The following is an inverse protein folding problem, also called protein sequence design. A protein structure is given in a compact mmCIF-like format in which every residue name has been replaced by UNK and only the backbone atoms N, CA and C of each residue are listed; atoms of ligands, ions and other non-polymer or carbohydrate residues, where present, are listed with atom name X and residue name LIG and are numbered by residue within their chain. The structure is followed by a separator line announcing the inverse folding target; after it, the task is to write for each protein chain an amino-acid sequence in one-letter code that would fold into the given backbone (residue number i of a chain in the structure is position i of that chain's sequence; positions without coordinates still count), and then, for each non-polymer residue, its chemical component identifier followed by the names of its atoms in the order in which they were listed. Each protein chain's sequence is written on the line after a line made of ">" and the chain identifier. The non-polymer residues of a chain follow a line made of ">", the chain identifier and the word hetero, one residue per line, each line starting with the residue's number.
data_IF_029700662893
#
_entry.id   IF_029700662893
#
_cell.length_a   1.000
_cell.length_b   1.000
_cell.length_c   1.000
_cell.angle_alpha   90.00
_cell.angle_beta   90.00
_cell.angle_gamma   90.00
#
_symmetry.space_group_name_H-M   'P 1'
#
loop_
_entity.id
_entity.type
_entity.pdbx_description
1 polymer ?
#
# COMPACT_ATOMS: atom_id res chain seq x y z
N UNK A 1 -1.69 -20.28 25.64
CA UNK A 1 -2.34 -20.02 24.61
C UNK A 1 -3.32 -19.29 24.94
N UNK A 2 -3.28 -17.77 24.16
CA UNK A 2 -4.37 -16.76 24.53
C UNK A 2 -5.28 -16.95 23.53
N UNK A 3 -6.50 -17.51 23.91
CA UNK A 3 -8.28 -17.29 22.85
C UNK A 3 -8.67 -16.20 22.80
N UNK A 4 -8.41 -16.10 21.10
CA UNK A 4 -8.73 -14.20 21.11
C UNK A 4 -10.42 -14.67 21.21
N UNK A 5 -11.13 -14.37 21.98
CA UNK A 5 -12.32 -14.29 22.33
C UNK A 5 -13.30 -13.12 21.61
N UNK A 6 -12.60 -12.52 20.54
CA UNK A 6 -13.82 -11.19 20.04
C UNK A 6 -12.81 -11.06 18.16
N UNK A 7 -13.72 -11.21 17.64
CA UNK A 7 -13.90 -10.84 16.62
C UNK A 7 -14.20 -9.77 16.05
N UNK A 8 -13.31 -9.00 16.02
CA UNK A 8 -13.85 -7.49 15.09
C UNK A 8 -13.39 -7.83 13.74
N UNK A 9 -14.83 -6.84 13.03
CA UNK A 9 -15.45 -6.53 11.66
C UNK A 9 -14.96 -5.04 11.70
N UNK A 10 -14.21 -5.15 10.53
CA UNK A 10 -13.84 -3.72 9.77
C UNK A 10 -14.44 -3.31 8.74
N UNK A 11 -15.47 -2.36 8.51
CA UNK A 11 -16.26 -1.87 7.48
C UNK A 11 -14.99 -0.75 6.61
N UNK A 12 -14.08 -1.18 5.71
CA UNK A 12 -13.01 -0.60 4.87
C UNK A 12 -13.37 0.49 4.03
N UNK A 13 -14.40 0.53 3.83
CA UNK A 13 -15.21 1.67 2.08
C UNK A 13 -15.17 2.67 2.56
N UNK A 14 -15.33 3.74 2.28
CA UNK A 14 -16.72 4.96 2.33
C UNK A 14 -17.47 5.33 1.03
N UNK A 15 -18.31 5.62 0.30
CA UNK A 15 -19.29 6.05 0.13
C UNK A 15 -18.98 6.04 -1.63
N UNK A 16 -18.01 6.47 -1.65
CA UNK A 16 -17.19 6.59 -3.10
C UNK A 16 -16.38 5.49 -3.95
N UNK A 17 -16.56 4.50 -3.04
CA UNK A 17 -15.32 3.20 -3.05
C UNK A 17 -16.60 1.94 -3.82
N UNK A 18 -16.09 1.38 -4.44
CA UNK A 18 -16.35 -0.09 -5.35
C UNK A 18 -16.01 -0.70 -4.76
N UNK A 19 -14.65 -0.70 -4.09
CA UNK A 19 -14.28 -2.05 -3.23
C UNK A 19 -13.17 -1.80 -2.50
N UNK A 20 -12.60 -2.61 -1.68
CA UNK A 20 -11.80 -2.52 -0.73
C UNK A 20 -10.99 -3.82 -0.52
N UNK A 21 -9.72 -3.81 -0.39
CA UNK A 21 -9.07 -5.12 -0.11
C UNK A 21 -7.71 -4.95 1.20
N UNK A 22 -7.22 -5.36 1.77
CA UNK A 22 -6.86 -5.46 2.43
C UNK A 22 -5.50 -6.70 1.93
N UNK A 23 -4.33 -5.88 2.09
CA UNK A 23 -3.48 -7.32 1.87
C UNK A 23 -2.14 -7.95 3.08
N UNK A 24 -2.33 -7.00 3.97
CA UNK A 24 -1.25 -7.72 5.39
C UNK A 24 -2.10 -6.74 6.38
N UNK A 25 -1.80 -7.44 7.29
CA UNK A 25 -2.16 -6.48 8.79
C UNK A 25 -0.40 -6.70 9.73
N UNK A 26 -0.76 -5.96 10.48
CA UNK A 26 0.00 -5.13 11.84
C UNK A 26 -0.58 -5.04 12.79
N UNK A 27 -0.20 -5.52 13.87
CA UNK A 27 -0.58 -4.91 15.41
C UNK A 27 1.00 -4.38 16.41
N UNK A 28 0.77 -3.42 17.03
CA UNK A 28 1.90 -2.80 17.68
C UNK A 28 0.85 -1.72 18.85
N UNK A 29 1.21 -2.36 20.01
CA UNK A 29 0.79 -1.34 20.71
C UNK A 29 -0.85 -1.71 21.21
N UNK A 30 -1.68 -2.96 20.66
CA UNK A 30 -2.96 -2.98 20.82
C UNK A 30 -3.59 -1.89 19.55
N UNK A 31 -3.19 -0.94 19.04
CA UNK A 31 -3.53 -0.88 17.32
C UNK A 31 -3.32 -1.62 16.65
N UNK A 32 -4.37 -1.94 15.70
CA UNK A 32 -4.34 -2.63 14.22
C UNK A 32 -4.09 -1.98 13.15
N UNK A 33 -2.98 -1.86 12.66
CA UNK A 33 -2.75 -2.06 11.07
C UNK A 33 -3.32 -2.44 9.85
N UNK A 34 -3.48 -2.35 8.91
CA UNK A 34 -3.85 -2.86 7.60
C UNK A 34 -3.16 -2.01 6.26
N UNK A 35 -2.49 -2.84 5.66
CA UNK A 35 -2.01 -2.17 4.01
C UNK A 35 -3.02 -3.02 3.01
N UNK A 36 -3.23 -2.07 1.94
CA UNK A 36 -3.93 -2.41 0.64
C UNK A 36 -4.52 -1.36 -0.18
N UNK A 37 -5.39 -1.83 -0.88
CA UNK A 37 -6.18 -0.62 -1.97
C UNK A 37 -7.45 -0.49 -1.79
N UNK A 38 -8.17 1.16 -2.17
CA UNK A 38 -9.41 0.82 -2.79
C UNK A 38 -9.80 1.29 -4.00
N UNK A 39 -10.56 0.62 -4.53
CA UNK A 39 -10.91 0.91 -5.85
C UNK A 39 -11.94 2.47 -5.88
N UNK A 40 -11.28 3.37 -6.12
CA UNK A 40 -12.16 4.46 -6.80
C UNK A 40 -13.17 4.81 -8.08
N UNK A 41 -13.95 4.34 -7.76
CA UNK A 41 -14.96 5.10 -9.19
C UNK A 41 -13.88 6.20 -10.26
N UNK A 42 -13.75 5.31 -11.44
CA UNK A 42 -12.60 6.58 -12.85
C UNK A 42 -11.33 7.01 -11.94
N UNK A 43 -10.68 6.31 -11.18
CA UNK A 43 -9.57 6.25 -10.15
C UNK A 43 -8.39 5.64 -9.75
N UNK A 44 -9.00 3.87 -10.39
CA UNK A 44 -8.21 2.90 -10.16
C UNK A 44 -7.96 2.51 -8.94
N UNK A 45 -7.03 1.75 -8.41
CA UNK A 45 -6.60 1.34 -7.08
C UNK A 45 -5.62 2.43 -6.19
N UNK A 46 -6.15 2.93 -5.06
CA UNK A 46 -5.80 3.77 -4.71
C UNK A 46 -5.20 3.14 -3.27
N UNK A 47 -3.60 2.93 -3.26
CA UNK A 47 -3.06 2.29 -2.34
C UNK A 47 -3.25 3.28 -1.05
N UNK A 48 -3.53 2.43 0.15
CA UNK A 48 -4.20 3.03 1.73
C UNK A 48 -3.27 1.96 2.68
N UNK A 49 -3.05 2.54 3.99
CA UNK A 49 -3.60 2.18 5.07
C UNK A 49 -4.12 2.58 5.80
N UNK A 50 -4.98 0.85 6.87
CA UNK A 50 -5.71 1.25 7.84
C UNK A 50 -5.24 1.38 9.47
N UNK A 51 -5.34 2.66 9.94
CA UNK A 51 -5.30 2.36 11.16
C UNK A 51 -5.96 2.63 12.35
N UNK A 52 -6.45 1.33 12.87
CA UNK A 52 -8.12 1.17 13.40
C UNK A 52 -8.90 1.04 12.23
N UNK A 53 -9.89 1.80 12.25
CA UNK A 53 -10.65 1.70 11.38
C UNK A 53 -10.56 3.62 10.56
N UNK A 54 -9.55 4.35 10.89
CA UNK A 54 -9.17 5.39 9.95
C UNK A 54 -8.10 5.05 8.72
N UNK A 55 -8.68 4.77 7.58
CA UNK A 55 -7.99 5.09 6.54
C UNK A 55 -7.45 6.70 6.24
N UNK A 56 -5.98 6.13 5.70
CA UNK A 56 -5.04 6.93 5.25
C UNK A 56 -4.65 6.68 3.93
N UNK A 57 -4.47 7.60 3.49
CA UNK A 57 -4.09 7.50 1.65
C UNK A 57 -2.36 7.46 1.59
N UNK A 58 -1.86 6.71 0.92
CA UNK A 58 -0.29 6.87 0.85
C UNK A 58 -0.37 7.51 -0.41
N UNK A 59 1.02 8.10 -0.34
CA UNK A 59 1.45 8.91 -1.84
C UNK A 59 1.45 7.89 -3.05
N UNK A 60 1.01 8.45 -4.21
CA UNK A 60 1.20 8.10 -5.49
C UNK A 60 1.64 9.15 -6.32
N UNK A 61 2.28 9.10 -7.09
CA UNK A 61 3.13 9.81 -8.22
C UNK A 61 2.49 10.54 -9.48
N UNK A 62 1.36 9.95 -9.56
CA UNK A 62 0.24 9.80 -10.56
C UNK A 62 -1.09 10.52 -10.42
N UNK A 63 -1.77 11.66 -10.99
CA UNK A 63 -3.08 12.05 -10.84
C UNK A 63 -4.13 10.41 -10.82
N UNK A 64 -3.66 9.96 -9.97
CA UNK A 64 -5.54 9.17 -10.08
C UNK A 64 -6.59 9.46 -10.50
N UNK A 65 -6.92 10.96 -10.54
CA UNK A 65 -7.82 11.44 -10.87
C UNK A 65 -7.65 11.48 -12.81
N UNK A 66 -6.74 10.87 -13.35
CA UNK A 66 -6.34 10.72 -14.51
C UNK A 66 -6.08 9.95 -15.37
N UNK A 67 -6.46 8.95 -14.42
CA UNK A 67 -5.55 7.32 -15.23
C UNK A 67 -6.24 6.46 -14.49
N UNK A 68 -7.42 5.85 -15.83
CA UNK A 68 -8.09 4.91 -15.69
C UNK A 68 -7.59 3.60 -14.95
N UNK A 69 -6.28 3.53 -15.64
CA UNK A 69 -5.85 1.94 -15.37
C UNK A 69 -5.09 1.98 -14.35
N UNK A 70 -4.29 3.51 -13.88
CA UNK A 70 -3.15 3.63 -12.62
C UNK A 70 -3.32 2.70 -10.93
N UNK A 71 -2.76 1.69 -11.19
CA UNK A 71 -2.69 0.85 -9.78
C UNK A 71 -1.39 1.28 -8.94
N UNK A 72 -1.68 1.37 -7.85
CA UNK A 72 -0.96 1.51 -6.31
C UNK A 72 -1.40 0.46 -5.61
N UNK A 73 -0.54 -0.97 -5.34
CA UNK A 73 -1.14 -1.53 -4.05
C UNK A 73 0.02 -2.11 -3.02
N UNK A 74 -0.15 -1.46 -1.33
CA UNK A 74 0.91 -2.11 -0.84
C UNK A 74 0.45 -3.54 -0.80
N UNK A 75 1.16 -4.65 -0.25
CA UNK A 75 1.33 -5.82 -0.16
C UNK A 75 1.53 -6.25 1.02
N UNK A 76 2.38 -5.73 1.97
CA UNK A 76 2.91 -5.74 3.60
C UNK A 76 2.94 -4.27 4.20
N UNK A 77 2.90 -4.42 5.12
CA UNK A 77 2.70 -3.01 6.40
C UNK A 77 3.49 -4.22 7.87
N UNK A 78 4.85 -3.26 7.67
CA UNK A 78 5.20 -3.20 9.04
C UNK A 78 5.16 -1.64 9.93
N UNK A 79 4.98 -1.82 11.24
CA UNK A 79 5.04 -0.75 11.67
C UNK A 79 6.20 -0.51 13.19
N UNK A 80 7.04 0.44 13.77
CA UNK A 80 8.00 0.35 14.63
C UNK A 80 7.95 2.04 15.16
N UNK A 81 8.22 1.93 16.76
CA UNK A 81 7.81 2.95 17.06
C UNK A 81 7.14 4.22 16.45
N UNK A 82 5.49 3.99 15.95
CA UNK A 82 4.66 5.39 15.35
C UNK A 82 5.18 5.34 13.98
N UNK A 83 6.22 4.89 13.31
CA UNK A 83 6.84 4.61 11.73
C UNK A 83 5.95 3.97 11.09
N UNK A 84 5.37 4.16 10.09
CA UNK A 84 4.19 2.99 9.25
C UNK A 84 5.34 2.77 8.08
N UNK A 85 5.66 1.60 8.01
CA UNK A 85 6.52 1.18 6.43
C UNK A 85 5.40 0.36 5.98
N UNK A 86 5.23 0.44 4.50
CA UNK A 86 4.54 -0.66 3.77
C UNK A 86 5.36 -0.83 2.12
N UNK A 87 5.38 -1.62 1.95
CA UNK A 87 5.86 -2.02 0.38
C UNK A 87 4.78 -3.06 -0.67
N UNK A 88 4.88 -2.64 -2.20
CA UNK A 88 4.18 -3.25 -2.36
C UNK A 88 4.50 -2.85 -4.19
N UNK A 89 3.67 -2.48 -4.95
CA UNK A 89 3.88 -2.12 -6.26
C UNK A 89 3.00 -0.97 -6.81
N UNK A 90 3.46 0.06 -7.98
CA UNK A 90 2.78 0.28 -8.37
C UNK A 90 2.97 0.20 -10.06
N UNK A 91 1.76 1.12 -10.50
CA UNK A 91 1.63 0.35 -12.16
C UNK A 91 1.38 2.06 -12.40
N UNK A 92 2.84 2.66 -13.32
CA UNK A 92 2.83 3.57 -13.94
C UNK A 92 2.32 3.38 -15.44
N UNK A 93 1.62 3.84 -16.05
CA UNK A 93 0.90 4.32 -17.85
C UNK A 93 1.71 5.38 -18.30
N UNK A 94 2.78 6.05 -17.64
CA UNK A 94 3.25 7.29 -18.32
C UNK A 94 3.97 7.42 -19.38
N UNK A 95 4.32 5.85 -19.96
CA UNK A 95 5.00 5.33 -21.37
C UNK A 95 3.54 5.16 -22.33
N UNK A 96 2.79 6.20 -22.71
CA UNK A 96 2.23 6.35 -23.02
C UNK A 96 2.70 6.88 -24.64
N UNK A 97 3.81 6.19 -25.15
CA UNK A 97 4.05 6.69 -26.95
C UNK A 97 3.39 6.18 -27.77
N UNK A 98 2.70 7.05 -29.04
CA UNK A 98 2.06 7.24 -29.68
C UNK A 98 0.85 5.75 -30.06
N UNK A 99 -0.40 5.95 -29.07
CA UNK A 99 -1.52 5.21 -28.90
C UNK A 99 -1.45 3.64 -29.45
N UNK A 100 -0.28 2.92 -29.00
CA UNK A 100 0.32 1.76 -28.63
C UNK A 100 0.01 1.51 -27.40
N UNK A 101 -0.67 0.62 -26.56
CA UNK A 101 -0.94 0.08 -25.14
C UNK A 101 0.82 -0.23 -25.08
N UNK A 102 2.01 0.75 -24.52
CA UNK A 102 2.97 -0.14 -23.91
C UNK A 102 2.57 -0.91 -22.90
N UNK A 103 2.99 -2.19 -22.91
CA UNK A 103 2.60 -2.87 -21.67
C UNK A 103 3.22 -2.21 -20.22
N UNK A 104 2.58 -1.45 -19.70
CA UNK A 104 3.00 -0.95 -18.47
C UNK A 104 3.42 -1.91 -17.44
N UNK A 105 4.47 -1.51 -17.13
CA UNK A 105 5.20 -2.60 -16.03
C UNK A 105 5.01 -2.27 -14.29
N UNK A 106 4.53 -3.15 -13.57
CA UNK A 106 4.67 -3.14 -12.07
C UNK A 106 6.11 -2.49 -11.70
N UNK A 107 6.34 -1.39 -10.76
CA UNK A 107 7.40 -1.26 -9.93
C UNK A 107 7.52 -2.08 -8.59
N UNK A 108 8.11 -1.91 -8.20
CA UNK A 108 8.72 -2.32 -6.71
C UNK A 108 8.47 -0.57 -6.04
N UNK A 109 8.06 -0.30 -4.96
CA UNK A 109 7.46 0.46 -4.15
C UNK A 109 7.80 0.37 -2.73
N UNK A 110 8.00 1.39 -1.96
CA UNK A 110 8.28 1.33 -0.89
C UNK A 110 7.20 3.10 -0.09
N UNK A 111 6.62 2.69 0.77
CA UNK A 111 6.18 3.91 1.59
C UNK A 111 6.52 4.14 3.11
N UNK A 112 6.97 5.15 3.45
CA UNK A 112 7.34 5.72 4.84
C UNK A 112 6.98 6.41 5.10
N UNK A 113 5.84 6.73 6.41
CA UNK A 113 4.62 7.80 6.92
C UNK A 113 4.26 8.09 5.46
N UNK A 114 3.44 7.23 4.47
CA UNK A 114 2.94 7.73 3.57
C UNK A 114 3.47 8.36 1.98
N UNK A 115 4.98 8.22 2.63
CA UNK A 115 5.99 8.95 1.21
C UNK A 115 6.15 8.08 0.27
N UNK A 116 6.01 8.21 -0.96
CA UNK A 116 6.34 6.86 -1.92
C UNK A 116 8.33 7.20 -1.80
N UNK A 117 8.56 6.36 -1.95
CA UNK A 117 9.79 5.70 -2.66
C UNK A 117 10.27 4.77 -3.53
N UNK A 118 10.52 5.08 -5.06
CA UNK A 118 10.51 3.85 -5.94
C UNK A 118 11.93 3.04 -5.88
N UNK A 119 11.80 1.87 -5.63
CA UNK A 119 12.82 0.95 -5.42
C UNK A 119 13.60 0.08 -6.51
N UNK A 120 13.18 0.95 -7.80
CA UNK A 120 13.47 0.31 -8.56
C UNK A 120 12.99 1.09 -10.25
N UNK A 121 13.72 1.88 -10.75
CA UNK A 121 13.16 3.23 -11.79
C UNK A 121 13.58 2.65 -13.30
N UNK A 122 15.04 1.81 -12.81
CA UNK A 122 15.27 1.36 -14.42
C UNK A 122 15.44 -0.47 -14.87
N UNK A 123 14.73 -1.11 -13.57
CA UNK A 123 14.40 -2.31 -14.04
C UNK A 123 12.93 -2.62 -14.39
N UNK A 124 12.92 -3.83 -15.35
CA UNK A 124 11.50 -4.57 -15.93
C UNK A 124 10.61 -4.52 -14.43
N UNK A 125 9.72 -5.32 -15.03
CA UNK A 125 8.52 -5.50 -14.08
C UNK A 125 9.15 -6.09 -12.42
N UNK A 126 8.49 -5.28 -11.78
CA UNK A 126 9.00 -5.42 -10.17
C UNK A 126 8.16 -5.59 -9.25
N UNK A 127 8.34 -6.05 -8.08
CA UNK A 127 7.41 -6.34 -7.04
C UNK A 127 8.06 -6.25 -5.76
N UNK A 128 7.37 -5.45 -4.61
CA UNK A 128 7.96 -5.65 -3.59
C UNK A 128 7.40 -6.31 -2.63
N UNK A 129 7.46 -8.25 -1.42
CA UNK A 129 6.58 -8.53 -0.83
C UNK A 129 6.07 -8.42 0.11
N UNK A 130 7.54 -8.05 0.97
CA UNK A 130 7.13 -8.55 2.36
C UNK A 130 7.98 -7.50 2.72
N UNK A 131 8.11 -6.73 3.74
CA UNK A 131 8.94 -5.61 5.02
C UNK A 131 8.65 -5.86 6.47
N UNK A 132 10.16 -6.39 6.78
CA UNK A 132 10.41 -6.75 8.24
C UNK A 132 10.97 -5.71 8.48
N UNK A 133 10.70 -4.84 9.56
CA UNK A 133 11.56 -3.64 10.21
C UNK A 133 11.90 -4.08 11.59
N UNK A 134 13.16 -3.79 11.86
CA UNK A 134 14.04 -4.23 13.35
C UNK A 134 14.29 -3.20 14.29
N UNK A 135 13.40 -2.88 15.65
CA UNK A 135 14.37 -1.95 16.42
C UNK A 135 15.87 -2.17 16.81
N UNK A 136 16.50 -1.53 16.38
CA UNK A 136 18.49 -1.82 16.70
C UNK A 136 18.66 -0.58 18.10
N UNK A 137 17.29 -0.55 18.35
CA UNK A 137 18.14 0.90 19.80
C UNK A 137 18.57 -0.39 20.67
N UNK A 138 18.73 -1.86 20.87
CA UNK A 138 18.90 -2.60 21.66
C UNK A 138 20.51 -3.22 21.33
N UNK A 139 21.59 -2.62 20.46
CA UNK A 139 22.67 -3.13 20.20
C UNK A 139 22.79 -4.67 20.10
N UNK A 140 21.76 -5.31 19.07
CA UNK A 140 22.67 -6.59 18.46
C UNK A 140 21.11 -7.12 17.56
N UNK A 141 21.43 -6.14 16.56
CA UNK A 141 21.21 -6.60 15.07
C UNK A 141 22.21 -7.45 14.65
#
# INVERSE_FOLDING_TARGET
>A
MTKVTKTKTYGLAKNSVWSSRASSIHVEGGTVYMAGAVNVINAGDVPVYWKNKVQHELEAEFDLKKCDYCKATPNDISVVKNDVIAVGDYYDESDFVDNYYTNGENKAALWVNKKLFKLCECCGSSSAKSVVVMDCSNKSC
#
